data_IF_121493018588
#
_entry.id   IF_121493018588
#
_cell.length_a   1.000
_cell.length_b   1.000
_cell.length_c   1.000
_cell.angle_alpha   90.00
_cell.angle_beta   90.00
_cell.angle_gamma   90.00
#
_symmetry.space_group_name_H-M   'P 1'
#
loop_
_entity.id
_entity.type
_entity.pdbx_description
1 polymer ?
#
# COMPACT_ATOMS: atom_id res chain seq x y z
N UNK A 1 -42.15 -21.14 13.30
CA UNK A 1 -40.36 -20.61 13.30
C UNK A 1 -39.87 -20.76 12.12
N UNK A 2 -39.93 -19.28 11.11
CA UNK A 2 -39.08 -19.50 9.75
C UNK A 2 -37.51 -20.35 9.68
N UNK A 3 -37.99 -21.24 9.12
CA UNK A 3 -36.21 -21.96 8.37
C UNK A 3 -35.83 -20.94 7.26
N UNK A 4 -36.74 -20.01 6.93
CA UNK A 4 -35.94 -19.65 5.72
C UNK A 4 -34.95 -18.74 6.04
N UNK A 5 -35.71 -17.71 7.03
CA UNK A 5 -34.39 -16.90 7.44
C UNK A 5 -33.31 -17.26 8.06
N UNK A 6 -32.86 -18.23 8.58
CA UNK A 6 -31.43 -19.35 9.41
C UNK A 6 -31.03 -19.73 7.81
N UNK A 7 -31.41 -20.39 6.52
CA UNK A 7 -30.50 -20.69 5.11
C UNK A 7 -29.97 -19.04 4.14
N UNK A 8 -31.05 -18.52 4.50
CA UNK A 8 -30.77 -17.13 3.55
C UNK A 8 -29.63 -16.12 4.60
N UNK A 9 -29.49 -16.39 6.01
CA UNK A 9 -28.07 -15.71 6.91
C UNK A 9 -27.45 -16.84 6.71
N UNK A 10 -27.01 -18.31 6.59
CA UNK A 10 -26.25 -18.49 6.57
C UNK A 10 -25.75 -18.43 4.83
N UNK A 11 -26.53 -18.39 3.99
CA UNK A 11 -26.29 -18.59 2.32
C UNK A 11 -25.64 -16.82 2.30
N UNK A 12 -25.85 -16.08 3.26
CA UNK A 12 -25.65 -14.87 3.15
C UNK A 12 -24.01 -15.18 3.65
N UNK A 13 -23.49 -15.63 5.19
CA UNK A 13 -22.23 -15.90 5.39
C UNK A 13 -20.99 -16.63 4.59
N UNK A 14 -21.69 -17.54 3.76
CA UNK A 14 -21.00 -18.42 2.96
C UNK A 14 -20.49 -17.50 2.08
N UNK A 15 -21.19 -16.79 1.49
CA UNK A 15 -21.10 -15.64 0.39
C UNK A 15 -20.24 -14.13 0.81
N UNK A 16 -20.42 -13.87 1.80
CA UNK A 16 -19.49 -13.37 2.48
C UNK A 16 -17.90 -13.18 2.64
N UNK A 17 -17.65 -14.49 3.37
CA UNK A 17 -16.31 -15.48 3.57
C UNK A 17 -16.28 -15.85 2.19
N UNK A 18 -16.58 -16.21 0.97
CA UNK A 18 -16.28 -16.52 -0.43
C UNK A 18 -16.01 -14.97 -0.56
N UNK A 19 -16.28 -14.19 -0.68
CA UNK A 19 -15.77 -12.50 -1.53
C UNK A 19 -14.68 -12.30 -1.02
N UNK A 20 -14.02 -12.78 0.42
CA UNK A 20 -12.80 -12.34 0.82
C UNK A 20 -11.60 -13.61 0.12
N UNK A 21 -12.27 -14.57 -0.26
CA UNK A 21 -11.47 -15.80 -0.90
C UNK A 21 -11.02 -15.76 -2.33
N UNK A 22 -11.64 -14.36 -3.23
CA UNK A 22 -11.26 -14.12 -4.52
C UNK A 22 -10.64 -12.93 -4.43
N UNK A 23 -10.22 -12.60 -3.14
CA UNK A 23 -9.30 -11.59 -3.28
C UNK A 23 -7.65 -12.14 -3.43
N UNK A 24 -6.93 -11.80 -4.69
CA UNK A 24 -5.17 -11.74 -5.18
C UNK A 24 -4.56 -11.25 -4.03
N UNK A 25 -4.19 -11.69 -2.97
CA UNK A 25 -2.81 -10.96 -2.59
C UNK A 25 -2.21 -12.17 -2.10
N UNK A 26 -0.72 -12.13 -1.93
CA UNK A 26 0.33 -12.53 -2.02
C UNK A 26 1.40 -11.75 -0.77
N UNK A 27 1.56 -12.45 -0.03
CA UNK A 27 2.45 -11.77 1.02
C UNK A 27 3.56 -12.49 1.44
N UNK A 28 4.74 -12.33 1.29
CA UNK A 28 5.86 -12.63 1.48
C UNK A 28 6.66 -12.02 2.81
N UNK A 29 7.03 -12.54 3.37
CA UNK A 29 7.62 -11.97 5.02
C UNK A 29 9.02 -11.68 4.97
N UNK A 30 10.05 -12.46 4.04
CA UNK A 30 11.30 -12.07 4.38
C UNK A 30 11.79 -11.66 2.73
N UNK A 31 10.56 -11.52 2.00
CA UNK A 31 11.63 -10.90 0.82
C UNK A 31 12.51 -10.25 0.55
N UNK A 32 12.80 -9.61 1.23
CA UNK A 32 14.49 -9.05 1.60
C UNK A 32 14.93 -9.69 2.47
N UNK A 33 15.83 -10.26 3.35
CA UNK A 33 17.08 -10.61 4.29
C UNK A 33 16.91 -9.19 5.18
N UNK A 34 16.87 -9.55 6.60
CA UNK A 34 17.21 -8.60 7.87
C UNK A 34 18.17 -7.62 7.11
N UNK A 35 19.78 -7.93 6.75
CA UNK A 35 21.14 -7.27 6.28
C UNK A 35 20.46 -6.33 5.47
N UNK A 36 19.92 -6.81 4.44
CA UNK A 36 19.50 -5.96 2.81
C UNK A 36 18.81 -5.02 3.48
N UNK A 37 17.51 -5.45 4.23
CA UNK A 37 16.59 -4.29 4.41
C UNK A 37 17.26 -3.39 5.22
N UNK A 38 18.04 -3.30 6.44
CA UNK A 38 18.47 -2.79 7.37
C UNK A 38 18.90 -1.53 6.56
N UNK A 39 19.99 -1.97 5.84
CA UNK A 39 21.09 -1.46 4.50
C UNK A 39 19.79 -0.07 3.88
N UNK A 40 19.08 -0.98 3.18
CA UNK A 40 17.54 0.08 2.05
C UNK A 40 17.31 0.65 3.52
N UNK A 41 16.65 0.39 4.34
CA UNK A 41 16.10 1.57 5.53
C UNK A 41 17.11 2.63 5.33
N UNK A 42 18.29 2.60 5.81
CA UNK A 42 19.10 3.50 5.88
C UNK A 42 19.06 4.52 5.12
N UNK A 43 19.29 3.64 3.69
CA UNK A 43 20.10 4.27 2.28
C UNK A 43 18.46 5.23 1.80
N UNK A 44 17.22 4.58 1.83
CA UNK A 44 16.35 5.14 1.51
C UNK A 44 15.73 6.37 2.45
N UNK A 45 16.14 5.98 3.96
CA UNK A 45 15.61 7.32 4.48
C UNK A 45 16.98 8.51 4.44
N UNK A 46 18.23 8.17 3.78
CA UNK A 46 19.03 9.56 3.63
C UNK A 46 19.11 10.17 2.29
N UNK A 47 18.21 9.42 1.12
CA UNK A 47 18.79 9.69 -0.10
C UNK A 47 17.15 9.89 -0.93
N UNK A 48 16.28 9.62 -0.23
CA UNK A 48 14.77 9.88 -0.77
C UNK A 48 14.69 11.68 -0.59
N UNK A 49 14.21 11.86 -1.64
CA UNK A 49 13.71 13.74 -1.38
C UNK A 49 12.14 13.45 -0.40
N UNK A 50 12.53 13.33 0.11
CA UNK A 50 10.93 13.31 1.15
C UNK A 50 10.19 14.88 1.20
N UNK A 51 9.57 14.80 1.39
CA UNK A 51 8.37 15.74 1.01
C UNK A 51 7.06 16.03 2.39
N UNK A 52 6.85 16.73 2.63
CA UNK A 52 5.67 17.21 3.44
C UNK A 52 4.47 17.84 2.77
N UNK A 53 3.89 16.42 2.14
CA UNK A 53 2.86 16.84 1.54
C UNK A 53 1.09 17.39 2.14
N UNK A 54 0.03 18.28 1.90
CA UNK A 54 -0.73 18.77 2.43
C UNK A 54 -2.17 18.12 1.88
N UNK A 55 -2.90 17.98 2.33
CA UNK A 55 -4.01 17.97 1.77
C UNK A 55 -5.20 18.96 2.32
N UNK A 56 -6.05 19.01 1.07
CA UNK A 56 -7.40 20.13 1.57
C UNK A 56 -8.71 19.47 2.25
N UNK A 57 -8.98 19.99 3.39
CA UNK A 57 -10.35 19.58 3.78
C UNK A 57 -10.93 20.41 4.79
N UNK A 58 -12.01 20.66 4.44
CA UNK A 58 -13.11 21.85 4.57
C UNK A 58 -12.23 23.40 4.27
N UNK A 59 -11.84 23.61 3.14
CA UNK A 59 -10.89 25.23 3.09
C UNK A 59 -9.96 25.36 3.99
N UNK A 60 -9.64 24.10 4.67
CA UNK A 60 -8.24 24.15 5.17
C UNK A 60 -6.78 23.01 4.80
N UNK A 61 -5.71 23.95 4.81
CA UNK A 61 -4.73 22.30 4.38
C UNK A 61 -4.49 21.98 5.88
N UNK A 62 -3.85 20.73 5.92
CA UNK A 62 -3.71 19.88 6.85
C UNK A 62 -2.65 18.78 6.72
N UNK A 63 -1.24 18.77 7.26
CA UNK A 63 -0.50 18.25 6.95
C UNK A 63 -0.51 16.34 6.68
N UNK A 64 -0.29 16.09 5.40
CA UNK A 64 -0.30 14.35 5.67
C UNK A 64 0.49 14.02 6.84
N UNK A 65 0.09 13.09 7.50
CA UNK A 65 0.62 12.36 8.81
C UNK A 65 1.30 11.34 8.53
N UNK A 66 2.54 11.96 7.07
CA UNK A 66 4.11 11.13 7.11
C UNK A 66 4.74 12.25 5.70
N UNK A 67 5.78 11.62 5.38
CA UNK A 67 6.21 11.91 4.25
C UNK A 67 6.05 11.03 3.29
N UNK A 68 6.35 11.54 1.93
CA UNK A 68 6.17 11.12 0.51
C UNK A 68 7.18 11.68 -0.29
N UNK A 69 7.28 10.66 -1.19
CA UNK A 69 8.42 11.15 -2.49
C UNK A 69 7.84 10.28 -3.57
N UNK A 70 7.83 10.84 -5.01
CA UNK A 70 6.93 9.76 -5.95
C UNK A 70 8.51 9.81 -7.32
N UNK A 71 8.22 8.80 -7.51
CA UNK A 71 9.74 8.40 -8.54
C UNK A 71 9.40 7.38 -9.65
N UNK A 72 9.80 7.70 -10.71
CA UNK A 72 9.15 7.26 -11.90
C UNK A 72 9.36 7.29 -13.56
N UNK A 73 9.37 6.66 -14.12
CA UNK A 73 9.27 7.48 -15.18
C UNK A 73 9.16 8.29 -16.23
N UNK A 74 10.21 9.08 -16.95
CA UNK A 74 10.19 9.73 -17.48
C UNK A 74 8.64 11.02 -18.32
N UNK A 75 7.81 12.11 -17.99
CA UNK A 75 6.82 11.92 -18.37
C UNK A 75 5.41 11.41 -17.80
N UNK A 76 5.26 10.87 -16.74
CA UNK A 76 4.55 9.88 -16.14
C UNK A 76 4.27 11.34 -14.84
N UNK A 77 2.82 11.80 -14.96
CA UNK A 77 2.19 12.46 -13.98
C UNK A 77 1.05 12.00 -13.33
N UNK A 78 0.72 11.96 -12.03
CA UNK A 78 0.18 10.64 -11.66
C UNK A 78 -1.12 12.08 -10.38
N UNK A 79 -2.32 11.74 -10.34
CA UNK A 79 -2.64 12.68 -9.06
C UNK A 79 -3.11 11.55 -8.36
N UNK A 80 -2.83 12.07 -6.86
CA UNK A 80 -2.23 10.97 -5.43
C UNK A 80 -3.27 11.87 -4.57
N UNK A 81 -4.99 11.70 -4.15
CA UNK A 81 -5.80 11.88 -2.89
C UNK A 81 -5.57 13.78 -3.71
N UNK A 82 -5.73 14.12 -5.18
CA UNK A 82 -6.04 15.41 -5.82
C UNK A 82 -4.96 16.15 -5.32
N UNK A 83 -3.87 15.83 -5.24
CA UNK A 83 -2.29 16.01 -5.74
C UNK A 83 -1.46 16.15 -6.97
N UNK A 84 -1.46 16.80 -7.90
CA UNK A 84 -0.81 16.26 -8.68
C UNK A 84 0.67 16.47 -8.65
N UNK A 85 1.13 15.13 -8.90
CA UNK A 85 3.13 14.87 -8.64
C UNK A 85 4.15 14.79 -10.01
N UNK A 86 5.10 15.29 -9.92
CA UNK A 86 5.69 14.96 -11.32
C UNK A 86 6.78 14.20 -10.38
N UNK A 87 7.06 12.70 -11.31
CA UNK A 87 7.79 11.91 -10.92
C UNK A 87 9.49 12.16 -10.83
N UNK A 88 10.04 11.80 -9.52
CA UNK A 88 11.42 12.13 -9.77
C UNK A 88 12.17 11.05 -10.91
N UNK A 89 13.25 11.37 -11.38
CA UNK A 89 14.04 9.88 -11.81
C UNK A 89 14.37 9.44 -10.85
N UNK A 90 14.65 8.10 -11.10
CA UNK A 90 14.52 6.67 -10.69
C UNK A 90 16.18 6.44 -10.01
N UNK A 91 16.23 6.44 -8.52
CA UNK A 91 17.60 6.09 -7.88
C UNK A 91 18.27 4.55 -8.29
N UNK A 92 19.46 4.57 -8.20
CA UNK A 92 19.88 3.45 -8.83
C UNK A 92 19.23 2.63 -7.66
N UNK A 93 19.04 2.88 -6.61
CA UNK A 93 18.73 1.96 -5.38
C UNK A 93 17.45 1.28 -5.78
N UNK A 94 16.77 2.43 -5.91
CA UNK A 94 15.06 2.07 -6.76
C UNK A 94 15.25 1.20 -7.52
N UNK A 95 16.00 1.40 -8.93
CA UNK A 95 16.11 0.24 -10.00
C UNK A 95 16.29 -0.63 -9.50
N UNK A 96 17.15 -0.98 -8.48
CA UNK A 96 17.40 -2.46 -8.36
C UNK A 96 16.59 -3.17 -7.37
N UNK A 97 15.44 -2.43 -6.54
CA UNK A 97 14.30 -3.07 -5.93
C UNK A 97 13.10 -3.04 -6.69
N UNK A 98 12.89 -2.37 -7.88
CA UNK A 98 12.15 -2.71 -8.79
C UNK A 98 12.26 -3.91 -9.69
N UNK A 99 13.98 -4.22 -10.40
CA UNK A 99 14.24 -5.30 -10.92
C UNK A 99 13.94 -6.85 -10.36
N UNK A 100 14.45 -6.60 -9.03
CA UNK A 100 14.19 -7.60 -7.97
C UNK A 100 12.46 -7.84 -7.86
N UNK A 101 12.03 -7.17 -7.70
CA UNK A 101 9.78 -6.71 -7.34
C UNK A 101 9.49 -7.97 -8.88
N UNK A 102 9.99 -6.87 -10.08
CA UNK A 102 9.61 -7.27 -11.56
C UNK A 102 9.94 -9.04 -11.42
N UNK A 103 11.30 -9.29 -11.27
CA UNK A 103 11.59 -10.83 -11.24
C UNK A 103 11.14 -11.24 -10.45
N UNK A 104 10.43 -11.42 -9.75
CA UNK A 104 9.47 -12.32 -8.53
C UNK A 104 8.23 -12.04 -9.24
N UNK A 105 7.45 -10.98 -9.16
CA UNK A 105 6.11 -10.92 -9.94
C UNK A 105 5.91 -11.45 -10.93
N UNK A 106 6.75 -11.51 -12.02
CA UNK A 106 6.46 -11.16 -13.40
C UNK A 106 6.11 -10.07 -14.14
N UNK A 107 5.80 -8.75 -13.30
CA UNK A 107 4.96 -7.53 -13.85
C UNK A 107 5.81 -6.76 -13.59
N UNK A 108 5.58 -5.49 -14.40
CA UNK A 108 6.30 -4.64 -14.80
C UNK A 108 5.43 -3.22 -14.28
N UNK A 109 6.85 -2.17 -13.61
CA UNK A 109 6.21 -1.01 -12.92
C UNK A 109 6.80 -0.33 -13.31
N UNK A 110 6.11 0.72 -13.62
CA UNK A 110 7.07 2.41 -14.39
C UNK A 110 6.44 3.56 -13.03
N UNK A 111 6.44 3.29 -11.50
CA UNK A 111 6.36 4.36 -10.63
C UNK A 111 6.57 3.76 -9.35
N UNK A 112 6.77 4.28 -8.71
CA UNK A 112 6.69 4.32 -6.98
C UNK A 112 6.40 5.05 -6.00
N UNK A 113 5.71 5.06 -5.19
CA UNK A 113 5.09 6.14 -4.45
C UNK A 113 5.95 5.63 -3.03
N UNK A 114 6.72 6.23 -2.32
CA UNK A 114 7.28 6.28 -1.27
C UNK A 114 6.64 6.95 0.05
N UNK A 115 6.12 6.13 0.97
CA UNK A 115 5.92 6.76 2.35
C UNK A 115 6.72 6.87 3.64
N UNK A 116 7.09 7.69 4.26
CA UNK A 116 8.03 7.83 5.63
C UNK A 116 7.21 7.83 6.60
N UNK A 117 6.84 6.65 7.36
CA UNK A 117 5.79 6.58 8.58
C UNK A 117 7.08 6.92 9.64
N UNK A 118 7.02 8.30 10.49
CA UNK A 118 8.53 8.68 11.17
C UNK A 118 7.90 7.48 12.79
N UNK A 119 6.91 7.77 12.86
CA UNK A 119 6.61 6.74 14.40
C UNK A 119 5.16 6.60 14.32
N UNK A 120 4.56 5.81 15.13
CA UNK A 120 3.30 5.48 15.48
C UNK A 120 1.84 6.32 15.18
N UNK A 121 2.45 7.94 15.31
CA UNK A 121 1.10 8.65 14.76
C UNK A 121 1.22 9.18 13.87
N UNK A 122 1.93 8.65 12.89
CA UNK A 122 2.28 8.89 11.38
C UNK A 122 0.91 7.51 10.82
N UNK A 123 -0.10 7.70 9.96
CA UNK A 123 -0.60 6.56 9.39
C UNK A 123 -1.41 7.22 8.07
N UNK A 124 -2.11 6.51 7.36
CA UNK A 124 -2.91 6.75 5.99
C UNK A 124 -4.02 5.98 6.50
N UNK A 125 -5.36 7.02 6.01
CA UNK A 125 -6.75 6.41 6.28
C UNK A 125 -6.99 5.70 5.70
N UNK A 126 -8.05 4.85 5.38
CA UNK A 126 -8.92 3.94 4.57
C UNK A 126 -9.30 4.53 2.92
N UNK A 127 -8.43 3.62 2.24
CA UNK A 127 -8.45 4.71 0.69
C UNK A 127 -8.11 2.85 -0.28
N UNK A 128 -8.35 3.59 -1.38
CA UNK A 128 -8.03 2.03 -2.60
C UNK A 128 -7.35 2.66 -3.64
N UNK A 129 -6.15 1.67 -3.94
CA UNK A 129 -5.66 2.48 -5.33
C UNK A 129 -6.51 1.97 -6.20
N UNK A 130 -7.72 2.89 -6.72
CA UNK A 130 -8.11 2.63 -8.36
C UNK A 130 -8.08 3.95 -8.66
N UNK A 131 -7.18 4.89 -9.23
CA UNK A 131 -7.15 6.06 -10.05
C UNK A 131 -6.93 5.34 -11.08
N UNK A 132 -7.31 5.94 -12.49
CA UNK A 132 -8.07 5.45 -13.51
C UNK A 132 -6.48 5.44 -14.01
N UNK A 133 -5.54 6.02 -14.27
CA UNK A 133 -4.46 5.93 -14.27
C UNK A 133 -3.64 4.44 -14.34
N UNK A 134 -4.17 3.63 -13.65
CA UNK A 134 -3.38 2.88 -12.76
C UNK A 134 -4.41 1.36 -13.16
N UNK A 135 -5.55 1.65 -13.93
CA UNK A 135 -6.47 0.73 -15.22
C UNK A 135 -7.16 0.12 -14.60
N UNK A 136 -8.17 -1.18 -14.97
CA UNK A 136 -9.18 -1.47 -14.51
C UNK A 136 -8.68 -2.34 -13.31
N UNK A 137 -7.92 -3.02 -13.44
CA UNK A 137 -7.21 -4.40 -12.51
C UNK A 137 -5.52 -4.15 -11.97
N UNK A 138 -5.54 -3.12 -11.55
CA UNK A 138 -4.13 -3.06 -10.72
C UNK A 138 -3.03 -4.16 -10.06
N UNK A 139 -2.59 -3.99 -10.50
CA UNK A 139 -0.85 -4.81 -9.88
C UNK A 139 -0.59 -4.17 -9.07
N UNK A 140 -0.32 -4.09 -7.46
CA UNK A 140 -0.09 -3.08 -7.13
C UNK A 140 1.16 -4.06 -5.68
N UNK A 141 2.25 -3.61 -6.38
CA UNK A 141 3.81 -4.39 -5.06
C UNK A 141 4.00 -3.28 -4.00
N UNK A 142 3.66 -4.12 -2.86
CA UNK A 142 4.22 -3.01 -1.23
C UNK A 142 5.08 -3.46 -1.00
N UNK A 143 6.35 -2.55 -0.83
CA UNK A 143 7.23 -3.49 0.20
C UNK A 143 7.69 -2.22 1.58
N UNK A 144 8.17 -2.56 2.56
CA UNK A 144 8.30 -2.57 3.97
C UNK A 144 9.78 -2.48 4.45
N UNK A 145 10.28 -1.24 4.92
CA UNK A 145 11.54 -1.69 5.55
C UNK A 145 11.39 -0.86 6.59
N UNK A 146 12.13 -1.13 7.99
CA UNK A 146 12.05 -1.09 8.95
C UNK A 146 11.05 -1.17 10.34
N UNK A 147 10.50 -0.25 11.31
CA UNK A 147 9.77 -0.33 11.45
C UNK A 147 7.86 -1.25 11.37
N UNK A 148 8.08 -2.75 12.24
CA UNK A 148 6.54 -2.94 11.67
C UNK A 148 5.61 -2.42 11.63
N UNK A 149 4.25 -2.72 10.93
CA UNK A 149 2.85 -1.74 11.00
C UNK A 149 2.14 -2.31 10.57
N UNK A 150 0.96 -2.47 10.99
CA UNK A 150 -0.15 -3.00 10.96
C UNK A 150 -0.85 -2.67 9.45
N UNK A 151 -1.42 -3.54 8.84
CA UNK A 151 -1.87 -2.53 7.59
C UNK A 151 -3.20 -3.70 7.58
N UNK A 152 -4.29 -2.76 7.19
CA UNK A 152 -5.72 -3.41 7.34
C UNK A 152 -6.36 -3.47 5.98
N UNK A 153 -6.77 -4.49 5.70
CA UNK A 153 -8.00 -4.26 4.45
C UNK A 153 -9.28 -4.76 4.63
N UNK A 154 -10.23 -4.26 3.87
CA UNK A 154 -11.63 -4.25 4.65
C UNK A 154 -12.21 -4.33 2.95
N UNK A 155 -13.34 -4.99 3.13
CA UNK A 155 -14.54 -5.17 2.28
C UNK A 155 -15.26 -3.64 2.02
N UNK A 156 -15.19 -3.40 1.05
CA UNK A 156 -16.34 -1.73 0.35
C UNK A 156 -17.81 -1.73 0.84
N UNK A 157 -17.82 -2.85 0.61
CA UNK A 157 -19.38 -3.51 0.94
C UNK A 157 -19.78 -3.54 2.69
N UNK A 158 -18.88 -4.75 2.66
CA UNK A 158 -19.39 -5.02 3.90
C UNK A 158 -18.34 -5.18 4.95
N UNK A 159 -18.07 -3.84 5.93
CA UNK A 159 -16.88 -2.82 6.49
C UNK A 159 -16.55 -4.13 7.55
N UNK A 160 -17.50 -5.28 7.67
CA UNK A 160 -16.85 -6.25 9.14
C UNK A 160 -16.19 -7.24 8.68
N UNK A 161 -15.70 -7.23 7.62
CA UNK A 161 -14.69 -8.29 6.99
C UNK A 161 -13.43 -7.63 6.65
N UNK A 162 -13.03 -8.15 7.46
CA UNK A 162 -11.72 -7.23 7.53
C UNK A 162 -10.17 -8.48 7.13
N UNK A 163 -9.15 -8.05 7.02
CA UNK A 163 -8.13 -8.95 6.93
C UNK A 163 -6.56 -7.85 7.09
N UNK A 164 -6.07 -8.44 8.14
CA UNK A 164 -5.25 -7.38 8.75
C UNK A 164 -3.30 -8.52 8.55
N UNK A 165 -2.50 -8.03 7.72
CA UNK A 165 -0.86 -8.13 7.49
C UNK A 165 -0.41 -7.57 8.64
N UNK A 166 0.61 -7.44 8.93
CA UNK A 166 1.57 -7.14 10.37
C UNK A 166 2.87 -6.82 9.10
N UNK A 167 2.87 -6.31 8.65
CA UNK A 167 4.06 -5.53 7.25
C UNK A 167 5.29 -5.24 8.31
N UNK A 168 6.11 -6.30 8.44
CA UNK A 168 7.47 -6.09 9.09
C UNK A 168 8.95 -5.46 7.94
N UNK A 169 9.86 -5.89 8.43
CA UNK A 169 11.06 -5.04 7.57
C UNK A 169 11.34 -6.40 6.43
N UNK A 170 11.48 -5.41 4.86
CA UNK A 170 11.58 -6.69 4.13
C UNK A 170 10.80 -7.24 3.68
N UNK A 171 9.19 -7.15 4.24
CA UNK A 171 8.49 -8.15 3.50
C UNK A 171 7.94 -7.09 2.46
N UNK A 172 6.90 -8.41 1.45
CA UNK A 172 6.36 -8.11 0.01
C UNK A 172 4.91 -7.99 0.76
N UNK A 173 4.19 -7.14 -0.15
CA UNK A 173 2.72 -7.42 -0.22
C UNK A 173 2.61 -7.30 -1.77
N UNK A 174 1.81 -8.23 -2.88
CA UNK A 174 1.34 -7.90 -3.66
C UNK A 174 -0.26 -8.07 -3.49
N UNK A 175 -0.71 -7.61 -4.56
CA UNK A 175 -2.60 -6.91 -4.47
C UNK A 175 -2.59 -7.01 -6.10
N UNK A 176 -3.44 -8.05 -6.29
CA UNK A 176 -3.88 -7.93 -7.84
C UNK A 176 -5.57 -8.12 -7.81
N UNK A 177 -5.82 -8.32 -9.21
CA UNK A 177 -7.00 -8.48 -9.57
C UNK A 177 -8.05 -7.53 -9.28
N UNK A 178 -9.44 -7.63 -8.75
CA UNK A 178 -10.27 -7.25 -8.18
C UNK A 178 -9.97 -6.73 -6.95
N UNK A 179 -8.62 -6.48 -6.13
CA UNK A 179 -8.52 -6.18 -4.49
C UNK A 179 -9.13 -4.93 -4.47
N UNK A 180 -8.68 -3.80 -5.34
CA UNK A 180 -8.51 -2.49 -5.35
C UNK A 180 -10.17 -1.71 -5.46
N UNK A 181 -10.56 -2.96 -6.76
CA UNK A 181 -12.11 -2.52 -6.44
C UNK A 181 -13.33 -3.07 -5.03
N UNK A 182 -13.02 -3.81 -4.75
CA UNK A 182 -13.56 -4.77 -3.72
C UNK A 182 -13.06 -4.14 -2.12
N UNK A 183 -12.04 -3.64 -2.08
CA UNK A 183 -11.31 -3.40 -1.02
C UNK A 183 -10.94 -2.33 -0.71
N UNK A 184 -10.84 -1.31 0.41
CA UNK A 184 -10.01 0.01 1.04
C UNK A 184 -8.72 -1.04 2.22
N UNK A 185 -7.60 0.07 2.20
CA UNK A 185 -6.80 -0.41 3.07
C UNK A 185 -6.58 0.78 3.89
N UNK A 186 -6.14 0.41 5.06
CA UNK A 186 -5.29 1.66 5.97
C UNK A 186 -3.86 1.25 6.43
N UNK A 187 -3.35 2.23 6.85
CA UNK A 187 -1.94 1.77 8.13
C UNK A 187 -2.38 2.68 9.19
N UNK A 188 -3.15 2.44 10.29
CA UNK A 188 -3.79 3.13 11.25
C UNK A 188 -2.67 3.10 12.39
N UNK A 189 -3.38 4.83 12.94
CA UNK A 189 -2.35 4.93 14.02
C UNK A 189 -2.28 3.86 15.10
N UNK A 190 -0.99 4.33 15.94
CA UNK A 190 -0.75 3.13 17.03
C UNK A 190 0.12 3.58 18.15
N UNK A 191 -0.64 3.53 19.36
CA UNK A 191 0.04 4.00 20.57
C UNK A 191 1.42 2.98 21.20
N UNK A 192 1.60 1.90 20.60
CA UNK A 192 2.66 1.12 20.54
C UNK A 192 3.85 1.83 20.12
N UNK A 193 5.15 1.52 20.83
CA UNK A 193 6.42 2.25 20.31
C UNK A 193 7.19 1.59 19.34
N UNK A 194 6.93 2.25 17.96
CA UNK A 194 7.09 1.55 16.70
C UNK A 194 8.51 2.51 16.01
N UNK A 195 9.67 1.87 15.24
CA UNK A 195 10.49 2.72 15.03
C UNK A 195 9.86 3.38 13.83
N UNK A 196 10.82 4.06 12.74
CA UNK A 196 10.45 4.87 11.61
C UNK A 196 9.95 3.19 10.72
N UNK A 197 9.05 3.48 9.54
CA UNK A 197 8.70 2.71 8.47
C UNK A 197 8.98 3.52 7.21
N UNK A 198 9.44 2.72 6.21
CA UNK A 198 9.34 2.97 5.03
C UNK A 198 8.94 2.34 4.09
N UNK A 199 7.46 2.80 3.09
CA UNK A 199 6.92 2.21 2.15
C UNK A 199 7.18 2.23 1.06
N UNK A 200 7.75 1.50 -0.07
CA UNK A 200 7.41 1.41 -1.38
C UNK A 200 6.50 0.79 -2.23
N UNK A 201 5.48 1.55 -2.65
CA UNK A 201 4.26 1.01 -3.37
C UNK A 201 3.95 1.33 -4.73
N UNK A 202 4.74 0.09 -5.56
CA UNK A 202 5.35 -0.02 -6.90
C UNK A 202 4.12 0.15 -7.73
N UNK A 203 3.59 0.65 -8.88
CA UNK A 203 2.36 1.21 -9.61
C UNK A 203 3.16 0.53 -11.41
N UNK A 204 2.08 0.35 -11.93
CA UNK A 204 2.24 0.76 -13.40
C UNK A 204 1.33 1.73 -13.89
N UNK A 205 1.45 2.78 -14.50
CA UNK A 205 0.61 4.19 -15.22
C UNK A 205 0.35 3.89 -16.30
N UNK A 206 -0.79 3.37 -16.69
CA UNK A 206 -0.82 3.86 -18.39
C UNK A 206 -1.12 4.52 -19.11
#
# INVERSE_FOLDING_TARGET
>A
MNTSNQLELFENEINSSTSLQKLEIEYVKDFFNKTESDILFDLLKKEIEWKQDFIEMYGKLYPLPRLTAWYGDKNKSYTYSGISMTSLPWTKELLKIRRKLEEFSKQKFNSVLLNYYRSGNDSVSWHSDDEEELGEFPIIGSLSFGGLRRFRLRNKQNKKLTHTYDLGNGSLLIMKGATQKLCEHEVPKTKKKVSGRINLTFRYIV
#
